data_IF_795611073833
#
_entry.id   IF_795611073833
#
_cell.length_a   1.000
_cell.length_b   1.000
_cell.length_c   1.000
_cell.angle_alpha   90.00
_cell.angle_beta   90.00
_cell.angle_gamma   90.00
#
_symmetry.space_group_name_H-M   'P 1'
#
loop_
_entity.id
_entity.type
_entity.pdbx_description
1 polymer ?
#
# COMPACT_ATOMS: atom_id res chain seq x y z
N UNK A 1 -28.06 1.39 -20.32
CA UNK A 1 -26.81 1.78 -20.97
C UNK A 1 -25.82 1.66 -20.35
N UNK A 2 -25.39 0.39 -20.96
CA UNK A 2 -23.54 0.17 -20.55
C UNK A 2 -22.59 1.26 -20.73
N UNK A 3 -22.49 1.05 -19.06
CA UNK A 3 -21.20 2.00 -19.02
C UNK A 3 -19.76 1.97 -20.00
N UNK A 4 -19.57 2.73 -20.86
CA UNK A 4 -18.91 3.09 -21.20
C UNK A 4 -16.95 2.58 -20.90
N UNK A 5 -16.96 2.91 -19.35
CA UNK A 5 -16.05 3.69 -18.45
C UNK A 5 -16.16 2.32 -17.08
N UNK A 6 -15.05 2.48 -16.58
CA UNK A 6 -15.21 2.33 -14.80
C UNK A 6 -15.25 3.26 -14.11
N UNK A 7 -15.74 3.15 -12.98
CA UNK A 7 -16.22 4.50 -12.11
C UNK A 7 -15.24 3.84 -10.49
N UNK A 8 -14.32 4.69 -10.55
CA UNK A 8 -13.37 4.46 -9.28
C UNK A 8 -14.03 5.44 -8.39
N UNK A 9 -14.94 5.17 -7.11
CA UNK A 9 -15.52 5.62 -5.97
C UNK A 9 -14.27 5.46 -4.69
N UNK A 10 -13.42 6.87 -4.83
CA UNK A 10 -12.57 6.93 -4.22
C UNK A 10 -12.21 7.86 -3.41
N UNK A 11 -11.37 8.16 -2.64
CA UNK A 11 -11.08 9.88 -1.63
C UNK A 11 -9.76 9.93 -1.88
N UNK A 12 -9.54 11.43 -1.73
CA UNK A 12 -8.25 12.16 -2.18
C UNK A 12 -7.37 11.69 -0.86
N UNK A 13 -8.06 11.03 0.69
CA UNK A 13 -7.16 10.88 1.61
C UNK A 13 -6.99 9.24 2.25
N UNK A 14 -7.39 8.85 0.75
CA UNK A 14 -7.14 6.99 1.04
C UNK A 14 -6.06 6.91 -0.10
N UNK A 15 -5.32 5.93 0.48
CA UNK A 15 -4.19 5.79 -0.36
C UNK A 15 -4.21 4.36 -1.37
N UNK A 16 -5.10 3.69 -1.01
CA UNK A 16 -5.68 2.79 -2.00
C UNK A 16 -6.43 3.45 -3.02
N UNK A 17 -7.34 4.51 -2.98
CA UNK A 17 -7.99 4.77 -3.86
C UNK A 17 -6.75 5.84 -5.04
N UNK A 18 -5.48 6.38 -4.58
CA UNK A 18 -4.80 6.78 -5.32
C UNK A 18 -4.18 5.84 -6.18
N UNK A 19 -3.42 4.67 -5.22
CA UNK A 19 -2.89 3.94 -5.74
C UNK A 19 -3.72 3.23 -7.09
N UNK A 20 -5.23 3.19 -7.29
CA UNK A 20 -5.92 2.67 -8.01
C UNK A 20 -5.90 3.59 -8.71
N UNK A 21 -6.16 4.56 -9.02
CA UNK A 21 -6.11 5.50 -9.58
C UNK A 21 -5.08 6.02 -10.54
N UNK A 22 -3.64 6.16 -10.05
CA UNK A 22 -2.57 6.05 -10.67
C UNK A 22 -2.28 4.78 -11.72
N UNK A 23 -2.92 3.94 -11.12
CA UNK A 23 -2.67 2.55 -11.85
C UNK A 23 -3.66 2.56 -12.93
N UNK A 24 -4.55 3.07 -13.22
CA UNK A 24 -6.16 3.43 -13.98
C UNK A 24 -5.57 4.29 -15.46
N UNK A 25 -4.73 5.59 -14.58
CA UNK A 25 -4.42 6.71 -15.48
C UNK A 25 -2.84 5.85 -16.37
N UNK A 26 -1.79 5.55 -15.62
CA UNK A 26 -0.70 4.83 -16.12
C UNK A 26 -1.33 3.63 -17.37
N UNK A 27 -2.04 2.84 -16.78
CA UNK A 27 -2.89 1.85 -17.88
C UNK A 27 -3.52 2.13 -19.02
N UNK A 28 -3.86 3.26 -18.81
CA UNK A 28 -4.89 4.41 -19.95
C UNK A 28 -6.21 4.04 -19.85
N UNK A 29 -7.29 3.02 -18.98
CA UNK A 29 -7.89 2.50 -18.99
C UNK A 29 -9.14 3.56 -18.53
N UNK A 30 -10.18 3.53 -19.79
CA UNK A 30 -11.05 4.80 -19.25
C UNK A 30 -11.56 4.72 -18.26
N UNK A 31 -12.09 5.94 -17.43
CA UNK A 31 -12.66 5.57 -15.78
C UNK A 31 -13.06 7.22 -15.83
N UNK A 32 -13.62 7.07 -14.70
CA UNK A 32 -14.10 8.74 -13.67
C UNK A 32 -13.55 8.74 -12.41
N UNK A 33 -13.17 9.70 -12.00
CA UNK A 33 -12.90 9.84 -10.94
C UNK A 33 -14.13 10.21 -10.00
N UNK A 34 -14.49 9.49 -9.17
CA UNK A 34 -15.98 9.84 -8.22
C UNK A 34 -15.13 9.96 -6.87
N UNK A 35 -15.56 11.41 -6.59
CA UNK A 35 -15.02 11.75 -5.06
C UNK A 35 -15.93 11.28 -4.52
N UNK A 36 -15.85 10.48 -3.11
CA UNK A 36 -16.72 9.67 -2.10
C UNK A 36 -17.47 11.16 -1.08
N UNK A 37 -18.43 10.81 -1.46
CA UNK A 37 -19.77 11.88 -0.91
C UNK A 37 -20.59 11.16 -0.37
N UNK A 38 -22.13 11.52 0.40
CA UNK A 38 -22.67 11.38 1.20
C UNK A 38 -23.88 10.50 0.34
N UNK A 39 -24.10 10.73 -0.83
CA UNK A 39 -24.65 9.92 -2.03
C UNK A 39 -24.09 8.93 -2.31
N UNK A 40 -22.67 8.99 -3.19
CA UNK A 40 -22.23 7.52 -3.10
C UNK A 40 -21.89 6.80 -2.39
N UNK A 41 -21.74 7.32 -1.11
CA UNK A 41 -21.98 6.41 0.32
C UNK A 41 -23.17 5.54 0.68
N UNK A 42 -24.39 6.11 -0.35
CA UNK A 42 -25.85 5.51 0.19
C UNK A 42 -25.60 4.29 -1.37
N UNK A 43 -25.19 5.17 -1.98
CA UNK A 43 -25.04 3.88 -3.34
C UNK A 43 -24.30 2.62 -2.95
N UNK A 44 -22.94 2.75 -2.79
CA UNK A 44 -22.04 1.63 -2.55
C UNK A 44 -22.44 0.80 -0.84
N UNK A 45 -23.93 1.14 -0.36
CA UNK A 45 -23.67 1.07 0.86
C UNK A 45 -23.75 -0.76 1.42
N UNK A 46 -24.11 -1.27 -0.09
CA UNK A 46 -24.41 -2.81 0.08
C UNK A 46 -23.13 -3.56 -0.54
N UNK A 47 -22.00 -2.60 -0.95
CA UNK A 47 -20.93 -3.41 -1.24
C UNK A 47 -20.05 -3.85 0.25
N UNK A 48 -19.38 -4.84 0.43
CA UNK A 48 -18.26 -5.30 1.60
C UNK A 48 -17.05 -6.11 1.05
N UNK A 49 -16.05 -5.64 1.47
CA UNK A 49 -16.34 -5.18 2.87
C UNK A 49 -16.52 -3.78 2.64
N UNK A 50 -16.86 -2.65 3.46
CA UNK A 50 -16.84 -0.96 3.17
C UNK A 50 -15.53 -0.27 3.15
N UNK A 51 -14.99 -0.26 2.38
CA UNK A 51 -13.68 0.22 2.34
C UNK A 51 -13.83 0.76 0.68
N UNK A 52 -12.69 1.61 0.78
CA UNK A 52 -12.31 2.53 -0.69
C UNK A 52 -10.87 1.89 -1.27
N UNK A 53 -10.99 2.35 -2.30
CA UNK A 53 -12.19 2.31 -3.51
C UNK A 53 -12.93 1.27 -4.04
N UNK A 54 -14.05 1.83 -4.10
CA UNK A 54 -14.68 0.99 -4.94
C UNK A 54 -15.31 1.32 -6.51
N UNK A 55 -14.90 0.01 -7.20
CA UNK A 55 -14.79 0.48 -8.63
C UNK A 55 -16.20 -0.25 -9.30
N UNK A 56 -17.11 0.71 -9.74
CA UNK A 56 -17.86 -0.32 -10.28
C UNK A 56 -17.29 -0.43 -12.03
N UNK A 57 -17.51 -1.62 -12.42
CA UNK A 57 -16.96 -1.98 -13.69
C UNK A 57 -18.34 -1.46 -14.69
N UNK A 58 -17.51 -1.69 -16.11
CA UNK A 58 -18.39 -1.45 -17.30
C UNK A 58 -19.64 -2.36 -17.10
N UNK A 59 -19.75 -3.54 -16.90
CA UNK A 59 -20.97 -4.40 -16.41
C UNK A 59 -21.65 -4.13 -15.67
N UNK A 60 -21.51 -2.72 -14.58
CA UNK A 60 -22.35 -2.58 -13.44
C UNK A 60 -22.31 -2.88 -12.08
N UNK A 61 -21.32 -4.21 -12.04
CA UNK A 61 -20.96 -5.08 -10.89
C UNK A 61 -20.10 -4.01 -10.08
N UNK A 62 -19.75 -4.13 -8.57
CA UNK A 62 -19.09 -3.25 -7.55
C UNK A 62 -18.12 -4.28 -7.44
N UNK A 63 -16.65 -4.08 -7.21
CA UNK A 63 -15.60 -4.78 -6.56
C UNK A 63 -14.75 -3.33 -5.70
N UNK A 64 -14.27 -3.71 -4.45
CA UNK A 64 -13.47 -3.62 -3.46
C UNK A 64 -12.02 -4.77 -3.48
N UNK A 65 -11.08 -4.32 -3.08
CA UNK A 65 -9.94 -4.66 -2.39
C UNK A 65 -8.93 -4.91 -3.74
N UNK A 66 -8.01 -3.66 -3.11
CA UNK A 66 -7.26 -3.37 -4.23
C UNK A 66 -5.98 -4.75 -4.96
N UNK A 67 -5.27 -5.45 -4.53
CA UNK A 67 -4.63 -6.41 -4.77
C UNK A 67 -5.10 -7.38 -5.82
N UNK A 68 -6.50 -7.99 -5.35
CA UNK A 68 -7.30 -8.56 -6.28
C UNK A 68 -7.74 -8.24 -7.61
N UNK A 69 -8.43 -6.88 -7.36
CA UNK A 69 -8.32 -6.10 -8.88
C UNK A 69 -7.54 -6.02 -9.53
N UNK A 70 -6.27 -5.54 -8.80
CA UNK A 70 -5.50 -5.36 -10.08
C UNK A 70 -4.92 -6.46 -10.83
N UNK A 71 -4.91 -7.76 -10.26
CA UNK A 71 -5.14 -8.99 -11.41
C UNK A 71 -6.19 -9.51 -12.00
N UNK A 72 -7.29 -8.89 -11.58
CA UNK A 72 -8.55 -8.84 -12.54
C UNK A 72 -8.61 -7.79 -13.93
N UNK A 73 -8.00 -6.81 -13.39
CA UNK A 73 -7.77 -5.93 -14.02
C UNK A 73 -6.85 -6.05 -15.04
N UNK A 74 -5.86 -7.03 -14.62
CA UNK A 74 -4.39 -7.21 -15.54
C UNK A 74 -5.30 -7.99 -16.52
N UNK A 75 -6.34 -9.25 -16.30
CA UNK A 75 -6.98 -10.52 -16.83
C UNK A 75 -7.95 -9.32 -18.14
N UNK A 76 -7.98 -8.81 -17.88
CA UNK A 76 -9.16 -7.93 -18.49
C UNK A 76 -8.88 -7.47 -19.59
N UNK A 77 -7.50 -6.18 -19.42
CA UNK A 77 -6.92 -5.09 -20.36
C UNK A 77 -5.41 -5.76 -20.60
N UNK A 78 -5.29 -5.27 -22.03
CA UNK A 78 -3.87 -6.21 -22.63
C UNK A 78 -2.75 -4.95 -22.60
N UNK A 79 -1.47 -5.23 -22.79
CA UNK A 79 -0.49 -4.16 -22.66
C UNK A 79 -0.31 -3.23 -21.82
N UNK A 80 0.89 -2.42 -21.28
CA UNK A 80 1.27 -1.43 -19.88
C UNK A 80 0.62 -2.27 -18.48
N UNK A 81 1.10 -3.55 -18.62
CA UNK A 81 1.03 -4.48 -17.66
C UNK A 81 1.68 -3.50 -16.01
N UNK A 82 1.54 -4.01 -15.32
CA UNK A 82 2.03 -3.85 -14.11
C UNK A 82 2.63 -4.91 -13.00
N UNK A 83 2.44 -5.80 -13.90
CA UNK A 83 3.21 -7.02 -13.74
C UNK A 83 4.44 -7.96 -13.88
N UNK A 84 5.48 -7.65 -13.51
CA UNK A 84 7.07 -8.29 -14.62
C UNK A 84 6.01 -9.81 -15.10
N UNK A 85 6.79 -9.60 -16.46
CA UNK A 85 6.53 -10.80 -16.78
C UNK A 85 7.78 -12.16 -16.20
N UNK A 86 8.77 -12.06 -15.83
CA UNK A 86 9.77 -12.82 -15.40
C UNK A 86 8.76 -13.24 -13.78
N UNK A 87 9.12 -14.89 -13.52
CA UNK A 87 8.15 -15.51 -12.51
C UNK A 87 8.94 -14.45 -10.74
N UNK A 88 9.92 -14.64 -10.89
CA UNK A 88 11.09 -14.40 -9.69
C UNK A 88 10.61 -12.33 -9.35
N UNK A 89 10.40 -11.79 -10.41
CA UNK A 89 10.44 -10.31 -10.03
C UNK A 89 8.90 -10.22 -9.94
N UNK A 90 8.03 -11.06 -10.45
CA UNK A 90 6.56 -10.72 -9.91
C UNK A 90 6.29 -11.44 -8.96
N UNK A 91 6.62 -12.20 -7.98
CA UNK A 91 6.81 -12.56 -6.76
C UNK A 91 7.32 -11.43 -5.75
N UNK A 92 8.65 -10.98 -6.22
CA UNK A 92 8.95 -9.44 -5.43
C UNK A 92 8.04 -8.56 -5.56
N UNK A 93 7.92 -8.07 -6.77
CA UNK A 93 7.07 -7.35 -6.76
C UNK A 93 5.72 -7.20 -5.89
N UNK A 94 4.94 -8.88 -5.93
CA UNK A 94 3.58 -8.33 -4.81
C UNK A 94 4.31 -8.72 -3.57
N UNK A 95 5.22 -9.42 -2.99
CA UNK A 95 5.70 -9.38 -1.74
C UNK A 95 6.20 -7.78 -1.65
N UNK A 96 6.49 -7.13 -1.95
CA UNK A 96 6.59 -5.50 -2.10
C UNK A 96 5.61 -4.45 -2.15
N UNK A 97 4.64 -4.91 -2.96
CA UNK A 97 3.00 -4.50 -2.55
C UNK A 97 2.15 -4.91 -1.39
N UNK A 98 2.48 -6.43 -0.76
CA UNK A 98 1.68 -6.42 0.09
C UNK A 98 2.07 -5.91 1.31
N UNK A 99 3.28 -5.93 1.22
CA UNK A 99 3.79 -5.32 2.50
C UNK A 99 3.61 -3.68 2.59
N UNK A 100 3.83 -2.85 1.41
CA UNK A 100 3.14 -1.73 1.53
C UNK A 100 1.30 -1.65 1.92
N UNK A 101 0.41 -2.42 1.09
CA UNK A 101 -0.93 -2.30 1.98
C UNK A 101 -0.87 -2.52 3.61
N UNK A 102 -0.27 -3.50 4.35
CA UNK A 102 0.03 -4.21 5.20
C UNK A 102 0.36 -3.24 6.61
N UNK A 103 1.86 -3.26 6.02
CA UNK A 103 2.63 -2.65 6.89
C UNK A 103 3.16 -0.95 6.71
N UNK A 104 3.30 -0.70 5.49
CA UNK A 104 3.32 0.94 5.67
C UNK A 104 1.92 1.44 5.79
N UNK A 105 0.82 0.72 5.45
CA UNK A 105 -0.50 1.72 5.98
C UNK A 105 -0.11 1.94 7.40
N UNK A 106 0.63 1.16 8.00
CA UNK A 106 0.64 1.49 9.41
C UNK A 106 1.40 3.13 9.94
N UNK A 107 2.17 3.01 9.02
CA UNK A 107 3.23 4.46 8.78
C UNK A 107 2.21 5.71 8.52
N UNK A 108 1.30 5.50 7.42
CA UNK A 108 0.17 6.34 7.07
C UNK A 108 -0.80 6.65 7.81
N UNK A 109 -1.02 5.70 8.49
CA UNK A 109 -2.43 5.97 9.64
C UNK A 109 -1.74 6.44 11.01
N UNK A 110 -0.41 6.07 11.46
CA UNK A 110 0.43 6.89 12.56
C UNK A 110 0.37 8.33 12.23
N UNK A 111 1.03 8.55 11.35
CA UNK A 111 1.28 9.89 10.95
C UNK A 111 0.25 11.17 10.87
N UNK A 112 -0.99 10.10 10.00
CA UNK A 112 -2.08 11.14 10.12
C UNK A 112 -3.02 11.62 11.50
N UNK A 113 -3.27 10.23 12.89
CA UNK A 113 -3.93 10.29 13.37
C UNK A 113 -3.12 10.97 14.47
N UNK A 114 -1.85 10.15 14.70
CA UNK A 114 -1.39 10.28 16.34
C UNK A 114 -1.00 11.40 16.82
N UNK A 115 -0.32 12.84 16.14
CA UNK A 115 -0.01 14.22 16.65
C UNK A 115 -1.17 14.83 16.22
N UNK A 116 -1.69 15.74 17.56
CA UNK A 116 -3.08 16.38 17.04
C UNK A 116 -2.89 17.84 16.09
N UNK A 117 -1.69 17.98 15.70
CA UNK A 117 -1.61 19.13 14.14
C UNK A 117 -2.22 18.25 12.97
N UNK A 118 -2.00 16.66 12.99
CA UNK A 118 -2.33 15.88 12.21
C UNK A 118 -3.21 16.03 11.70
N UNK A 119 -4.30 15.43 13.44
CA UNK A 119 -5.63 15.24 13.40
C UNK A 119 -6.26 15.85 12.92
N UNK A 120 -6.20 17.17 13.33
CA UNK A 120 -6.98 18.61 13.41
C UNK A 120 -6.73 18.75 11.63
N UNK A 121 -5.48 18.84 10.93
CA UNK A 121 -5.44 19.25 9.52
C UNK A 121 -6.40 18.15 8.19
N UNK A 122 -5.88 16.88 9.13
CA UNK A 122 -6.05 15.96 7.95
C UNK A 122 -8.24 15.65 8.25
N UNK A 123 -8.69 15.61 9.19
CA UNK A 123 -10.25 15.87 9.64
C UNK A 123 -10.55 16.57 9.23
N UNK A 124 -10.78 18.22 8.71
CA UNK A 124 -11.02 19.33 8.29
C UNK A 124 -11.05 18.95 6.67
N UNK A 125 -10.07 18.33 5.80
CA UNK A 125 -10.03 17.85 4.58
C UNK A 125 -10.39 16.65 4.13
N UNK A 126 -10.76 15.65 5.02
CA UNK A 126 -11.68 14.68 4.67
C UNK A 126 -12.47 15.05 4.53
N UNK A 127 -13.15 15.84 6.01
CA UNK A 127 -14.70 16.30 5.95
C UNK A 127 -15.26 16.77 4.21
N UNK A 128 -14.34 18.17 4.17
CA UNK A 128 -14.28 18.91 3.42
C UNK A 128 -14.80 17.75 1.66
N UNK A 129 -13.70 16.75 1.70
CA UNK A 129 -13.86 15.76 0.36
C UNK A 129 -15.35 15.37 0.55
N UNK A 130 -15.52 15.09 1.55
CA UNK A 130 -17.03 14.39 2.13
C UNK A 130 -18.29 15.43 1.34
N UNK A 131 -17.96 16.52 1.84
CA UNK A 131 -19.29 17.46 2.31
C UNK A 131 -19.12 18.71 1.57
N UNK A 132 -18.65 18.57 0.21
CA UNK A 132 -18.32 19.77 -0.35
C UNK A 132 -19.56 21.05 -0.68
N UNK A 133 -19.64 22.02 -0.31
CA UNK A 133 -20.57 23.00 -0.17
C UNK A 133 -21.85 23.00 0.90
N UNK A 134 -21.76 21.85 1.91
CA UNK A 134 -22.60 21.82 3.26
C UNK A 134 -22.55 23.17 4.17
N UNK A 135 -21.26 24.25 3.99
CA UNK A 135 -21.41 24.82 5.11
C UNK A 135 -20.12 24.59 5.47
N UNK A 136 -19.51 25.44 6.36
CA UNK A 136 -18.38 25.73 7.44
C UNK A 136 -18.54 25.00 8.63
N UNK A 137 -19.61 24.95 9.66
CA UNK A 137 -20.14 24.71 10.82
C UNK A 137 -20.21 23.25 10.20
N UNK A 138 -21.04 22.88 9.68
CA UNK A 138 -21.62 20.75 9.10
C UNK A 138 -20.43 20.53 8.67
N UNK A 139 -19.44 21.10 7.82
CA UNK A 139 -17.99 20.42 7.76
C UNK A 139 -17.07 20.18 9.26
N UNK A 140 -17.06 21.36 9.71
CA UNK A 140 -16.60 21.35 10.95
C UNK A 140 -16.91 20.19 12.24
N UNK A 141 -18.40 19.68 12.36
CA UNK A 141 -18.96 19.12 13.26
C UNK A 141 -18.37 17.43 12.65
N UNK A 142 -18.69 17.40 11.54
CA UNK A 142 -18.26 16.12 10.77
C UNK A 142 -16.93 15.88 11.02
N UNK A 143 -15.92 16.95 10.73
CA UNK A 143 -14.67 16.66 11.31
C UNK A 143 -14.69 16.50 12.57
N UNK A 144 -14.82 16.62 13.54
CA UNK A 144 -14.83 16.06 14.74
C UNK A 144 -15.48 15.19 15.57
N UNK A 145 -16.21 14.60 14.78
CA UNK A 145 -16.98 13.37 15.06
C UNK A 145 -15.88 12.28 13.95
N UNK A 146 -15.65 12.39 12.62
CA UNK A 146 -14.80 11.69 12.51
C UNK A 146 -13.22 11.28 12.57
N UNK A 147 -12.93 12.41 13.03
CA UNK A 147 -11.60 12.33 14.45
C UNK A 147 -11.97 11.66 15.42
N UNK A 148 -12.52 11.69 15.71
CA UNK A 148 -12.50 11.34 17.25
C UNK A 148 -12.94 9.73 17.09
N UNK A 149 -13.49 9.59 15.87
CA UNK A 149 -13.65 7.94 15.49
C UNK A 149 -12.35 6.78 15.37
N UNK A 150 -11.76 7.71 14.64
CA UNK A 150 -10.69 7.31 13.48
C UNK A 150 -9.53 7.25 14.85
N UNK A 151 -9.07 8.76 15.76
CA UNK A 151 -8.44 8.56 17.00
C UNK A 151 -8.65 6.95 18.35
N UNK A 152 -10.27 6.83 17.92
CA UNK A 152 -10.30 6.14 19.00
C UNK A 152 -10.05 4.63 18.10
N UNK A 153 -9.53 4.19 16.96
CA UNK A 153 -9.24 2.95 16.19
C UNK A 153 -8.23 2.56 16.37
N UNK A 154 -7.13 3.85 16.69
CA UNK A 154 -5.41 3.67 16.64
C UNK A 154 -4.77 2.59 16.83
N UNK A 155 -5.33 1.50 18.42
CA UNK A 155 -4.88 0.46 19.39
C UNK A 155 -5.18 -0.83 18.08
N UNK A 156 -6.31 -0.42 17.21
CA UNK A 156 -6.99 -1.76 16.42
C UNK A 156 -6.05 -1.84 15.29
N UNK A 157 -5.75 -0.58 14.90
CA UNK A 157 -4.51 -0.76 13.95
C UNK A 157 -3.10 -0.76 14.40
N UNK A 158 -3.02 -0.96 15.92
CA UNK A 158 -1.55 -0.91 16.05
C UNK A 158 -0.86 0.30 15.66
N UNK A 159 -1.38 1.09 15.73
CA UNK A 159 -0.76 2.63 15.95
C UNK A 159 -0.81 3.36 17.00
N UNK A 160 -0.13 2.91 18.19
CA UNK A 160 0.06 3.38 19.75
C UNK A 160 1.18 3.71 19.95
N UNK A 161 1.29 5.02 21.31
CA UNK A 161 2.74 5.15 21.29
C UNK A 161 3.60 4.35 21.61
N UNK A 162 2.93 2.73 22.33
CA UNK A 162 4.00 1.55 21.62
C UNK A 162 4.74 1.44 20.94
N UNK A 163 3.94 1.36 19.89
CA UNK A 163 4.58 1.01 18.41
C UNK A 163 5.29 2.31 17.89
N UNK A 164 5.38 3.18 18.08
CA UNK A 164 5.58 4.65 17.73
C UNK A 164 7.08 4.20 17.04
N UNK A 165 8.25 3.86 17.85
CA UNK A 165 9.21 3.86 17.50
C UNK A 165 9.55 2.94 16.54
N UNK A 166 9.41 2.08 16.25
CA UNK A 166 9.09 0.98 15.03
C UNK A 166 8.97 1.17 14.09
N UNK A 167 7.43 2.15 14.17
CA UNK A 167 6.68 2.80 12.48
C UNK A 167 7.64 3.79 12.26
N UNK A 168 7.86 4.66 13.27
CA UNK A 168 8.77 5.80 12.99
C UNK A 168 10.33 5.54 12.34
N UNK A 169 11.10 4.34 12.94
CA UNK A 169 12.06 4.07 12.22
C UNK A 169 12.03 3.22 10.87
N UNK A 170 11.31 2.58 10.57
CA UNK A 170 10.66 1.74 9.66
C UNK A 170 10.52 3.23 8.18
N UNK A 171 9.71 4.26 8.64
CA UNK A 171 9.56 4.98 7.53
C UNK A 171 10.91 5.75 7.46
N UNK A 172 11.40 6.36 8.03
CA UNK A 172 12.56 7.28 8.47
C UNK A 172 13.79 6.00 7.40
N UNK A 173 13.76 5.08 7.50
CA UNK A 173 14.89 3.62 6.59
C UNK A 173 13.79 3.90 5.05
N UNK A 174 12.60 3.86 5.14
CA UNK A 174 11.94 3.61 3.48
C UNK A 174 12.36 5.30 3.39
N UNK A 175 12.54 5.87 3.48
CA UNK A 175 12.53 7.16 3.11
C UNK A 175 14.16 7.66 2.18
N UNK A 176 15.41 7.33 3.48
CA UNK A 176 16.42 6.35 3.03
C UNK A 176 16.84 5.74 1.74
N UNK A 177 16.03 4.86 1.68
CA UNK A 177 16.16 4.16 0.43
C UNK A 177 15.31 4.07 -0.53
N UNK A 178 14.33 4.81 -0.65
CA UNK A 178 13.30 5.02 -1.78
C UNK A 178 14.25 6.83 -2.11
N UNK A 179 14.42 7.52 -1.34
CA UNK A 179 15.34 8.87 -2.05
C UNK A 179 16.85 8.25 -2.64
N UNK A 180 17.48 7.40 -2.28
CA UNK A 180 18.40 6.63 -2.96
C UNK A 180 18.42 6.21 -4.04
N UNK A 181 17.01 5.00 -4.29
CA UNK A 181 16.59 4.87 -5.31
C UNK A 181 16.35 5.63 -6.52
N UNK A 182 15.35 6.37 -6.31
CA UNK A 182 15.20 7.90 -7.57
C UNK A 182 15.79 8.56 -7.95
N UNK A 183 16.92 8.58 -7.01
CA UNK A 183 18.32 9.83 -7.44
C UNK A 183 19.32 8.31 -8.08
N UNK A 184 19.02 7.16 -8.02
CA UNK A 184 19.54 6.51 -9.29
C UNK A 184 19.44 6.54 -10.65
N UNK A 185 20.01 4.99 -10.88
CA UNK A 185 19.81 4.74 -12.31
C UNK A 185 18.70 3.86 -13.25
N UNK A 186 17.84 3.78 -11.97
CA UNK A 186 16.77 2.72 -12.20
C UNK A 186 15.49 3.77 -11.99
N UNK A 187 14.51 3.67 -12.81
CA UNK A 187 13.14 4.86 -12.38
C UNK A 187 12.66 4.60 -11.83
N UNK A 188 12.53 2.67 -11.99
CA UNK A 188 11.40 1.58 -10.98
C UNK A 188 12.03 0.79 -10.57
N UNK A 189 11.17 0.30 -9.30
CA UNK A 189 11.93 -0.57 -8.88
C UNK A 189 12.25 -1.86 -9.52
N UNK A 190 11.50 -1.92 -10.68
CA UNK A 190 11.76 -3.41 -11.80
C UNK A 190 12.07 -2.56 -13.18
N UNK A 191 12.42 -1.71 -13.35
CA UNK A 191 13.14 -1.21 -14.21
C UNK A 191 13.06 0.16 -15.30
N UNK A 192 12.48 0.38 -16.39
CA UNK A 192 12.00 1.64 -16.64
C UNK A 192 10.57 1.85 -17.02
N UNK A 193 9.74 0.81 -16.39
CA UNK A 193 8.32 0.91 -16.46
C UNK A 193 7.52 0.91 -14.70
N UNK A 194 6.92 1.01 -14.32
CA UNK A 194 6.70 1.10 -12.97
C UNK A 194 5.32 -0.62 -12.82
N UNK A 195 5.94 -1.13 -11.97
CA UNK A 195 5.17 -2.30 -11.45
C UNK A 195 3.86 -1.77 -10.06
N UNK A 196 3.34 -2.79 -9.92
CA UNK A 196 2.37 -2.87 -8.88
C UNK A 196 2.52 -2.42 -7.59
N UNK A 197 4.69 -2.64 -7.10
CA UNK A 197 5.18 -2.38 -5.73
C UNK A 197 5.46 -1.03 -6.01
N UNK A 198 5.21 -0.66 -7.35
CA UNK A 198 5.58 1.16 -7.11
C UNK A 198 4.26 2.13 -6.83
N UNK A 199 2.84 1.42 -7.73
CA UNK A 199 2.37 1.83 -7.28
C UNK A 199 1.87 1.95 -6.18
N UNK A 200 1.71 0.96 -5.27
CA UNK A 200 1.42 0.53 -3.55
C UNK A 200 2.57 0.99 -2.55
N UNK A 201 3.48 1.30 -3.10
CA UNK A 201 4.85 2.37 -2.03
C UNK A 201 3.94 3.72 -2.18
N UNK A 202 3.44 4.18 -3.73
CA UNK A 202 2.77 5.50 -3.87
C UNK A 202 1.44 5.56 -3.43
N UNK A 203 0.72 4.71 -3.13
CA UNK A 203 -0.38 4.83 -2.41
C UNK A 203 -0.52 5.15 -0.99
N UNK A 204 0.77 4.26 -0.44
CA UNK A 204 0.46 4.74 0.87
C UNK A 204 1.39 6.25 1.25
N UNK A 205 2.64 6.21 0.39
CA UNK A 205 3.70 7.90 0.86
C UNK A 205 2.82 8.94 -0.07
N UNK A 206 1.49 8.64 -1.16
CA UNK A 206 1.11 9.97 -0.93
C UNK A 206 0.13 10.71 -0.44
N UNK A 207 0.12 9.79 0.73
CA UNK A 207 -0.72 10.04 1.87
C UNK A 207 0.15 10.78 2.79
N UNK A 208 1.00 10.62 2.84
CA UNK A 208 2.62 10.74 3.73
C UNK A 208 3.17 12.23 2.98
N UNK A 209 2.94 12.51 1.94
CA UNK A 209 3.54 13.93 1.32
C UNK A 209 2.19 14.55 1.63
N UNK A 210 0.87 14.71 1.78
CA UNK A 210 -0.30 15.22 2.01
C UNK A 210 -0.21 15.60 3.92
N UNK A 211 0.12 14.83 4.64
CA UNK A 211 -0.04 14.70 6.23
C UNK A 211 0.76 15.83 6.65
N UNK A 212 0.50 16.72 7.28
CA UNK A 212 1.37 17.79 7.63
C UNK A 212 2.99 17.29 8.59
N UNK A 213 2.84 16.53 9.47
CA UNK A 213 4.15 16.21 10.08
C UNK A 213 4.89 15.32 9.01
N UNK A 214 4.76 14.18 8.20
CA UNK A 214 5.48 13.36 7.37
C UNK A 214 5.71 14.52 6.10
N UNK A 215 5.07 15.46 5.89
CA UNK A 215 4.93 15.77 4.94
C UNK A 215 6.64 17.22 4.75
N UNK A 216 6.84 17.22 5.82
CA UNK A 216 7.66 18.28 6.58
C UNK A 216 9.17 17.43 7.04
N UNK A 217 8.99 16.06 7.10
CA UNK A 217 10.25 15.04 7.15
C UNK A 217 10.51 14.98 5.60
N UNK A 218 9.41 14.32 4.99
CA UNK A 218 10.19 13.93 3.76
C UNK A 218 10.61 15.16 2.61
N UNK A 219 9.96 16.43 2.91
CA UNK A 219 10.44 17.50 1.88
C UNK A 219 11.92 17.96 2.16
N UNK A 220 12.36 17.52 3.94
CA UNK A 220 13.60 17.93 4.39
C UNK A 220 14.90 17.51 4.11
N UNK A 221 13.92 15.56 4.21
CA UNK A 221 14.99 14.55 4.53
C UNK A 221 14.77 13.42 3.10
N UNK A 222 13.72 13.31 2.35
CA UNK A 222 13.99 12.71 0.91
C UNK A 222 12.92 13.30 -0.25
N UNK A 223 13.61 14.76 -0.50
CA UNK A 223 12.79 15.56 -1.81
C UNK A 223 12.47 15.16 -3.18
N UNK A 224 13.19 14.53 -3.30
CA UNK A 224 13.39 13.66 -4.69
C UNK A 224 12.22 12.71 -4.75
N UNK A 225 11.91 11.55 -3.53
CA UNK A 225 10.88 10.47 -3.36
C UNK A 225 9.61 11.34 -3.37
N UNK A 226 9.53 12.62 -3.17
CA UNK A 226 8.49 13.62 -2.95
C UNK A 226 8.05 14.02 -4.15
N UNK A 227 9.29 14.31 -4.90
CA UNK A 227 8.84 14.43 -6.44
C UNK A 227 8.05 13.34 -7.19
N UNK A 228 8.98 12.09 -7.28
CA UNK A 228 8.78 11.13 -7.62
C UNK A 228 7.13 10.14 -7.38
N UNK A 229 6.44 10.38 -6.43
CA UNK A 229 5.59 10.43 -6.00
C UNK A 229 4.38 11.40 -6.76
N UNK A 230 5.07 11.96 -6.75
CA UNK A 230 4.12 13.53 -7.83
C UNK A 230 3.63 12.80 -9.30
N UNK A 231 4.65 12.38 -9.45
CA UNK A 231 5.14 12.22 -11.43
C UNK A 231 4.12 10.69 -11.21
N UNK A 232 4.12 9.40 -10.05
CA UNK A 232 3.72 8.44 -10.16
C UNK A 232 1.53 8.51 -10.19
N UNK A 233 1.38 9.37 -9.72
CA UNK A 233 0.05 10.00 -9.46
C UNK A 233 -0.65 9.70 -10.86
N UNK A 234 -0.08 10.36 -12.33
CA UNK A 234 -0.07 10.65 -13.53
C UNK A 234 1.06 9.79 -14.49
N UNK A 235 1.22 8.83 -15.20
CA UNK A 235 2.20 8.26 -16.19
C UNK A 235 1.16 8.27 -17.22
N UNK A 236 0.24 8.64 -17.63
CA UNK A 236 -0.42 8.08 -18.87
C UNK A 236 0.22 8.49 -19.59
N UNK A 237 1.25 9.72 -19.77
CA UNK A 237 2.05 9.82 -21.36
C UNK A 237 3.19 9.17 -21.32
N UNK A 238 3.82 8.32 -20.05
CA UNK A 238 4.75 7.34 -20.30
C UNK A 238 4.86 6.51 -21.16
N UNK A 239 5.68 6.25 -21.88
CA UNK A 239 5.52 5.16 -22.84
C UNK A 239 6.57 4.09 -22.51
N UNK A 240 6.17 3.17 -22.62
CA UNK A 240 6.43 1.11 -22.42
C UNK A 240 7.72 1.18 -22.48
N UNK A 241 8.21 1.16 -20.97
CA UNK A 241 9.61 0.81 -20.94
C UNK A 241 10.06 -0.77 -20.90
N UNK A 242 11.24 -1.20 -20.77
CA UNK A 242 11.66 -2.33 -20.38
C UNK A 242 11.62 -2.55 -18.93
N UNK A 243 10.96 -3.80 -18.80
CA UNK A 243 11.22 -4.44 -17.12
C UNK A 243 12.43 -4.80 -17.20
N UNK A 244 12.73 -4.81 -15.82
CA UNK A 244 14.95 -5.39 -15.59
C UNK A 244 14.90 -6.59 -16.09
N UNK A 245 16.32 -6.79 -16.19
CA UNK A 245 17.03 -8.18 -16.59
C UNK A 245 16.71 -8.66 -15.80
N UNK A 246 16.53 -9.75 -15.39
CA UNK A 246 16.47 -10.98 -15.09
C UNK A 246 17.47 -11.88 -14.24
N UNK A 247 18.77 -11.31 -15.13
CA UNK A 247 20.03 -11.80 -14.99
C UNK A 247 20.80 -10.90 -14.12
N UNK A 248 20.25 -9.56 -13.83
CA UNK A 248 21.14 -8.73 -12.98
C UNK A 248 21.12 -8.93 -11.77
N UNK A 249 21.83 -8.23 -11.09
CA UNK A 249 21.97 -8.43 -10.01
C UNK A 249 20.78 -7.39 -9.14
N UNK A 250 20.32 -7.91 -7.95
CA UNK A 250 19.09 -6.81 -7.41
C UNK A 250 19.70 -5.59 -7.07
N UNK A 251 18.96 -4.85 -7.38
CA UNK A 251 19.61 -3.43 -6.46
C UNK A 251 19.87 -3.40 -5.45
N UNK A 252 20.15 -1.92 -5.10
CA UNK A 252 20.35 -1.68 -3.49
C UNK A 252 18.57 -1.28 -2.85
N UNK A 253 17.93 -1.09 -3.81
CA UNK A 253 16.39 -0.72 -3.67
C UNK A 253 15.80 -2.25 -3.18
N UNK A 254 15.89 -3.20 -4.04
CA UNK A 254 15.01 -4.42 -3.80
C UNK A 254 15.60 -5.19 -2.84
N UNK A 255 17.15 -5.18 -2.61
CA UNK A 255 17.88 -5.90 -1.02
C UNK A 255 17.51 -4.95 0.27
N UNK A 256 17.18 -3.83 -0.04
CA UNK A 256 16.95 -3.06 1.17
C UNK A 256 15.25 -3.42 1.45
N UNK A 257 14.50 -3.82 0.24
CA UNK A 257 12.83 -4.13 0.68
C UNK A 257 12.60 -5.46 1.20
N UNK A 258 13.67 -6.36 0.49
CA UNK A 258 13.99 -7.66 1.46
C UNK A 258 14.66 -7.89 2.57
N UNK A 259 15.46 -6.97 2.91
CA UNK A 259 15.85 -6.56 4.31
C UNK A 259 14.83 -6.07 5.02
N UNK A 260 13.89 -5.18 5.04
CA UNK A 260 13.02 -4.95 5.93
C UNK A 260 11.52 -6.13 6.04
N UNK A 261 11.54 -6.40 4.84
CA UNK A 261 10.33 -7.65 4.62
C UNK A 261 10.13 -8.67 5.93
N UNK A 262 12.27 -9.41 5.85
CA UNK A 262 12.57 -10.54 6.82
C UNK A 262 13.17 -10.00 7.87
N UNK A 263 13.42 -8.55 8.00
CA UNK A 263 13.93 -7.88 9.55
C UNK A 263 12.15 -7.50 10.47
N UNK A 264 11.06 -7.05 9.44
CA UNK A 264 9.84 -6.62 10.32
C UNK A 264 8.63 -7.15 9.77
N UNK A 265 8.59 -7.49 8.31
CA UNK A 265 7.13 -7.86 7.77
C UNK A 265 6.82 -9.17 8.03
N UNK A 266 7.68 -10.10 8.19
CA UNK A 266 7.00 -11.45 7.77
C UNK A 266 7.21 -12.05 9.62
N UNK A 267 7.98 -11.59 10.13
CA UNK A 267 7.84 -11.78 12.05
C UNK A 267 6.52 -11.11 12.39
N UNK A 268 5.82 -10.01 11.52
CA UNK A 268 4.70 -9.43 11.67
C UNK A 268 4.09 -10.29 11.65
N UNK A 269 3.69 -10.95 10.35
CA UNK A 269 2.34 -11.48 9.52
C UNK A 269 2.54 -13.01 11.07
N UNK A 270 4.12 -13.72 11.00
CA UNK A 270 4.22 -15.04 11.61
C UNK A 270 3.39 -14.69 12.88
N UNK A 271 3.57 -13.93 13.74
CA UNK A 271 3.00 -13.62 15.10
C UNK A 271 1.83 -13.22 15.11
N UNK A 272 1.36 -12.51 14.37
CA UNK A 272 -0.33 -12.80 13.92
C UNK A 272 -1.20 -13.81 13.48
N UNK A 273 -0.55 -14.52 12.94
CA UNK A 273 -0.88 -15.64 12.47
C UNK A 273 -0.98 -16.93 13.82
N UNK A 274 0.20 -16.92 14.21
CA UNK A 274 0.41 -17.37 15.64
C UNK A 274 -0.68 -17.48 16.42
N UNK A 275 -1.18 -16.31 16.82
CA UNK A 275 -2.01 -15.55 17.93
C UNK A 275 -3.17 -16.12 17.37
N UNK A 276 -3.30 -16.22 15.66
CA UNK A 276 -4.96 -16.09 15.12
C UNK A 276 -5.53 -17.41 15.73
N UNK A 277 -4.39 -18.33 15.40
CA UNK A 277 -4.61 -20.36 15.24
C UNK A 277 -4.42 -20.56 17.01
N UNK A 278 -3.95 -19.61 17.86
CA UNK A 278 -4.23 -19.90 19.29
C UNK A 278 -5.49 -19.23 19.69
N UNK A 279 -6.27 -18.28 18.59
CA UNK A 279 -7.62 -17.91 19.55
C UNK A 279 -7.16 -16.76 20.58
N UNK A 280 -5.76 -16.08 20.21
CA UNK A 280 -5.65 -15.00 21.18
C UNK A 280 -5.97 -13.39 20.41
N UNK A 281 -6.25 -12.76 21.48
CA UNK A 281 -7.16 -11.12 21.11
C UNK A 281 -6.08 -10.32 20.60
N UNK A 282 -4.52 -10.29 20.97
CA UNK A 282 -3.91 -9.76 20.42
C UNK A 282 -2.59 -10.36 20.60
N UNK A 283 -1.42 -10.22 19.43
CA UNK A 283 -0.47 -10.25 19.47
C UNK A 283 0.92 -9.37 19.63
N UNK A 284 2.39 -10.27 19.71
CA UNK A 284 3.24 -9.26 20.36
C UNK A 284 4.38 -9.91 19.22
N UNK A 285 5.49 -8.94 19.12
CA UNK A 285 6.79 -9.23 18.31
C UNK A 285 7.64 -8.25 18.21
N UNK A 286 8.61 -8.54 17.79
CA UNK A 286 10.11 -7.41 18.16
C UNK A 286 10.77 -7.39 16.86
N UNK A 287 10.93 -6.19 16.47
CA UNK A 287 12.07 -6.10 15.53
C UNK A 287 12.48 -4.88 15.70
N UNK A 288 14.04 -4.89 14.92
CA UNK A 288 14.56 -4.37 15.26
C UNK A 288 15.30 -3.61 16.40
N UNK A 289 15.08 -4.30 17.64
CA UNK A 289 15.22 -4.21 19.38
C UNK A 289 13.64 -3.71 19.67
N UNK A 290 13.17 -3.17 19.05
CA UNK A 290 11.71 -2.85 19.57
C UNK A 290 10.26 -3.44 19.39
N UNK A 291 9.86 -3.09 20.27
CA UNK A 291 8.60 -3.68 20.76
C UNK A 291 7.24 -3.23 19.88
N UNK A 292 6.53 -4.34 19.58
CA UNK A 292 4.88 -4.29 18.74
C UNK A 292 4.25 -4.76 18.93
N UNK A 293 2.91 -4.33 19.70
CA UNK A 293 1.47 -5.19 19.83
C UNK A 293 0.59 -4.52 18.77
N UNK A 294 -0.43 -5.45 18.61
CA UNK A 294 -1.12 -5.61 18.10
C UNK A 294 -2.76 -6.24 18.40
N UNK A 295 -4.00 -5.94 17.96
CA UNK A 295 -5.21 -6.73 18.05
C UNK A 295 -5.37 -7.77 16.59
N UNK A 296 -4.96 -9.39 16.83
CA UNK A 296 -5.21 -10.15 16.03
C UNK A 296 -6.17 -9.96 14.59
N UNK A 297 -5.56 -10.11 13.66
CA UNK A 297 -6.38 -9.87 12.55
C UNK A 297 -6.26 -10.78 10.91
N UNK A 298 -7.30 -11.35 10.81
CA UNK A 298 -7.72 -11.99 10.12
C UNK A 298 -7.22 -12.17 8.47
N UNK A 299 -7.37 -11.21 8.33
CA UNK A 299 -6.96 -10.59 6.95
C UNK A 299 -4.81 -10.75 6.58
N UNK A 300 -4.62 -10.66 7.39
CA UNK A 300 -2.80 -10.81 7.48
C UNK A 300 -2.37 -12.09 7.12
N UNK A 301 -3.37 -13.08 7.73
CA UNK A 301 -3.18 -14.70 7.92
C UNK A 301 -3.64 -14.94 6.66
N UNK A 302 -4.35 -14.71 5.89
CA UNK A 302 -4.50 -14.66 4.45
C UNK A 302 -3.00 -14.09 3.07
N UNK A 303 -2.31 -12.67 3.95
CA UNK A 303 -1.57 -12.66 3.28
C UNK A 303 -0.47 -13.40 3.36
N UNK A 304 -0.24 -14.10 4.60
CA UNK A 304 1.20 -14.88 4.83
C UNK A 304 0.55 -15.70 4.26
N UNK A 305 -0.36 -16.68 4.20
CA UNK A 305 -0.71 -18.16 3.22
C UNK A 305 -0.38 -17.63 1.91
N UNK A 306 -0.92 -16.29 0.80
CA UNK A 306 -0.74 -16.29 -0.34
C UNK A 306 0.56 -15.81 -0.43
N UNK A 307 1.52 -15.51 -0.06
CA UNK A 307 2.95 -15.28 -0.23
C UNK A 307 3.56 -16.31 -0.20
N UNK A 308 3.18 -17.36 0.90
CA UNK A 308 3.73 -18.30 1.08
C UNK A 308 3.47 -19.43 -0.29
N UNK A 309 2.29 -19.60 -0.67
CA UNK A 309 1.34 -20.21 -1.98
C UNK A 309 1.94 -19.64 -3.43
N UNK A 310 2.15 -18.41 -3.19
CA UNK A 310 3.21 -17.54 -4.37
C UNK A 310 4.16 -18.29 -4.72
N UNK A 311 5.35 -18.24 -3.61
CA UNK A 311 7.05 -18.72 -3.73
C UNK A 311 6.86 -19.79 -3.74
N UNK A 312 6.09 -20.90 -3.29
CA UNK A 312 5.62 -22.40 -3.62
C UNK A 312 5.47 -22.67 -4.95
N UNK A 313 4.20 -21.96 -5.79
CA UNK A 313 4.18 -22.42 -6.91
C UNK A 313 5.20 -21.84 -8.12
N UNK A 314 6.34 -20.75 -8.05
CA UNK A 314 7.15 -20.51 -8.41
C UNK A 314 7.99 -21.76 -9.48
N UNK A 315 8.30 -21.84 -10.42
CA UNK A 315 8.71 -22.61 -11.04
C UNK A 315 10.39 -23.20 -10.51
N UNK A 316 10.96 -24.09 -10.76
CA UNK A 316 11.94 -24.65 -9.99
C UNK A 316 13.46 -23.43 -10.28
N UNK A 317 13.29 -23.11 -11.63
CA UNK A 317 14.64 -21.84 -11.91
C UNK A 317 14.03 -20.65 -11.42
N UNK A 318 12.53 -20.21 -10.96
CA UNK A 318 12.76 -18.63 -10.81
C UNK A 318 13.18 -18.65 -9.27
N UNK A 319 12.55 -20.07 -8.66
CA UNK A 319 13.16 -20.25 -7.38
C UNK A 319 14.14 -20.06 -7.06
N UNK A 320 15.46 -20.96 -7.28
CA UNK A 320 16.85 -20.97 -7.97
C UNK A 320 17.42 -19.53 -7.97
N UNK A 321 16.72 -19.03 -8.79
CA UNK A 321 17.04 -17.62 -8.78
C UNK A 321 17.13 -16.67 -7.50
N UNK A 322 15.95 -16.68 -7.08
CA UNK A 322 15.21 -15.99 -6.04
C UNK A 322 16.22 -16.40 -4.38
N UNK A 323 16.28 -17.52 -4.31
CA UNK A 323 16.89 -18.28 -2.36
C UNK A 323 18.12 -17.59 -2.16
N UNK A 324 18.77 -17.58 -3.00
CA UNK A 324 20.24 -16.78 -2.06
C UNK A 324 19.49 -15.11 -1.69
N UNK A 325 19.15 -14.45 -2.12
CA UNK A 325 18.58 -13.40 -1.90
C UNK A 325 17.28 -13.37 -0.94
N UNK A 326 16.72 -14.16 -0.86
CA UNK A 326 15.93 -14.49 -0.22
C UNK A 326 16.29 -15.04 1.40
N UNK A 327 16.95 -16.26 1.64
CA UNK A 327 17.76 -16.24 2.80
C UNK A 327 18.96 -15.59 3.34
N UNK A 328 19.44 -14.72 2.13
CA UNK A 328 20.62 -12.84 3.02
C UNK A 328 19.39 -12.12 3.58
N UNK A 329 18.16 -12.21 3.39
CA UNK A 329 16.92 -11.56 3.88
C UNK A 329 16.41 -12.29 4.98
N UNK A 330 16.67 -13.45 5.02
CA UNK A 330 16.20 -14.14 6.24
C UNK A 330 14.32 -14.37 5.94
N UNK A 331 14.32 -14.36 4.78
CA UNK A 331 12.38 -14.63 4.26
C UNK A 331 12.71 -16.36 3.88
N UNK A 332 13.36 -16.84 3.26
CA UNK A 332 13.58 -18.51 2.68
C UNK A 332 12.73 -19.29 3.80
N UNK A 333 12.99 -19.26 4.83
CA UNK A 333 12.12 -20.32 5.81
C UNK A 333 11.33 -20.18 5.98
N UNK A 334 10.77 -18.80 6.40
CA UNK A 334 9.09 -17.95 6.68
C UNK A 334 8.58 -18.79 4.88
N UNK A 335 8.89 -18.41 3.92
CA UNK A 335 8.31 -18.30 2.58
C UNK A 335 7.85 -19.78 2.55
N UNK A 336 8.86 -20.74 2.64
CA UNK A 336 8.74 -22.21 2.25
C UNK A 336 7.66 -22.81 2.90
N UNK A 337 7.77 -22.47 4.20
CA UNK A 337 6.64 -23.08 5.04
C UNK A 337 5.35 -23.24 4.81
N UNK A 338 4.64 -24.26 4.90
CA UNK A 338 2.89 -24.38 4.47
C UNK A 338 2.36 -22.99 4.65
N UNK A 339 1.49 -22.75 3.50
CA UNK A 339 0.61 -21.94 3.48
C UNK A 339 -0.71 -21.87 4.42
#
# INVERSE_FOLDING_TARGET
>A
MTQEHYRIIGGLGSPYSMKMRAIFRYRRIPHLWVQQNMETRKEVAHVRPPVIPIIQYPDGTYHNDSTPMIYDLEARHTGRSIVPEEEGQAFLAYLIEDMADEWLTKMMFHYRWFLERDQKQMSLWLAFDTLPGEGLETIEGFAKTFRDRQVGRMALVGCTAHNQQLIEQTCTRLFELLEAHVTGKERYLFGARPSLADFSIMGQFSQLAVDPTPCDKMRAEAPFLFRWLMELDDLSGLEEGAWRDPAAPLSPALEGFLQMAGEVYLPFLEANKKAYEAGEETFRFEALGLPYEQGTFRYQVKCLSELRHRFQSLSGEAKARLEPALEKAGLLTSLSAPA
#
